data_IF_061879348966
#
_entry.id   IF_061879348966
#
_cell.length_a   1.000
_cell.length_b   1.000
_cell.length_c   1.000
_cell.angle_alpha   90.00
_cell.angle_beta   90.00
_cell.angle_gamma   90.00
#
_symmetry.space_group_name_H-M   'P 1'
#
loop_
_entity.id
_entity.type
_entity.pdbx_description
1 polymer ?
#
# COMPACT_ATOMS: atom_id res chain seq x y z
N UNK A 1 -5.70 20.75 41.52
CA UNK A 1 -5.56 21.39 40.36
C UNK A 1 -4.36 21.74 39.88
N UNK A 2 -3.54 20.95 38.65
CA UNK A 2 -2.34 21.78 37.76
C UNK A 2 -2.03 20.62 37.01
N UNK A 3 -3.25 20.77 35.62
CA UNK A 3 -2.75 19.54 34.83
C UNK A 3 -1.73 19.68 33.45
N UNK A 4 -0.69 19.23 33.46
CA UNK A 4 -0.15 19.02 32.75
C UNK A 4 -0.30 18.72 31.42
N UNK A 5 -0.71 19.44 30.60
CA UNK A 5 -0.92 19.17 29.04
C UNK A 5 0.65 19.04 28.36
N UNK A 6 0.82 17.82 28.42
CA UNK A 6 1.70 17.77 27.59
C UNK A 6 1.84 17.60 26.07
N UNK A 7 1.91 18.37 25.30
CA UNK A 7 1.37 18.89 23.59
C UNK A 7 2.76 18.47 23.13
N UNK A 8 3.11 17.06 22.91
CA UNK A 8 4.10 16.51 21.33
C UNK A 8 3.69 17.09 20.60
N UNK A 9 4.20 18.00 19.88
CA UNK A 9 4.21 18.53 18.44
C UNK A 9 5.20 17.86 17.66
N UNK A 10 4.64 16.63 16.94
CA UNK A 10 5.96 15.70 16.33
C UNK A 10 6.46 16.50 15.47
N UNK A 11 7.17 17.47 15.87
CA UNK A 11 8.09 18.73 14.48
C UNK A 11 8.85 17.23 13.20
N UNK A 12 8.60 16.55 12.27
CA UNK A 12 8.65 16.24 11.13
C UNK A 12 9.77 16.74 10.99
N UNK A 13 10.90 17.57 11.33
CA UNK A 13 12.07 18.25 10.55
C UNK A 13 13.71 17.50 11.37
N UNK A 14 14.48 17.32 9.96
CA UNK A 14 15.81 16.91 10.85
C UNK A 14 15.64 15.01 10.84
N UNK A 15 16.12 14.33 9.92
CA UNK A 15 17.40 14.79 9.15
C UNK A 15 16.98 13.92 7.49
N UNK A 16 16.89 14.73 6.79
CA UNK A 16 17.43 14.24 5.17
C UNK A 16 18.70 15.22 4.95
N UNK A 17 19.96 14.30 5.47
CA UNK A 17 20.80 14.48 5.40
C UNK A 17 21.29 14.60 3.64
N UNK A 18 21.35 15.84 3.49
CA UNK A 18 21.77 16.27 1.84
C UNK A 18 22.92 14.85 1.26
N UNK A 19 23.03 13.91 0.66
CA UNK A 19 23.63 13.13 -0.05
C UNK A 19 22.62 13.96 -1.27
N UNK A 20 23.76 15.15 -1.50
CA UNK A 20 23.53 15.38 -3.03
C UNK A 20 23.58 14.23 -4.37
N UNK A 21 22.18 13.89 -4.27
CA UNK A 21 22.02 13.00 -5.59
C UNK A 21 22.96 14.01 -7.16
N UNK A 22 24.04 13.40 -7.46
CA UNK A 22 24.68 14.19 -8.66
C UNK A 22 23.76 13.00 -9.84
N UNK A 23 22.68 13.37 -9.22
CA UNK A 23 21.25 12.29 -10.51
C UNK A 23 21.43 12.66 -12.08
N UNK A 24 21.76 11.88 -12.71
CA UNK A 24 21.92 12.26 -13.77
C UNK A 24 20.46 12.53 -14.60
N UNK A 25 20.44 13.30 -15.39
CA UNK A 25 19.20 13.84 -15.83
C UNK A 25 18.12 12.93 -16.14
N UNK A 26 17.02 12.79 -14.82
CA UNK A 26 15.71 12.02 -15.09
C UNK A 26 15.35 12.90 -16.84
N UNK A 27 15.26 12.21 -17.82
CA UNK A 27 14.46 12.35 -19.31
C UNK A 27 12.62 12.01 -19.31
N UNK A 28 12.50 11.05 -19.23
CA UNK A 28 11.35 10.07 -19.06
C UNK A 28 10.44 9.59 -17.86
N UNK A 29 9.28 10.32 -17.62
CA UNK A 29 8.81 9.33 -16.29
C UNK A 29 7.92 9.03 -16.55
N UNK A 30 7.53 7.55 -16.42
CA UNK A 30 6.09 7.06 -16.31
C UNK A 30 5.49 6.87 -15.31
N UNK A 31 4.64 7.22 -14.82
CA UNK A 31 3.21 7.49 -13.98
C UNK A 31 2.40 6.05 -14.54
N UNK A 32 2.36 5.10 -13.63
CA UNK A 32 0.95 4.23 -13.71
C UNK A 32 0.47 4.16 -12.44
N UNK A 33 -0.85 4.18 -12.35
CA UNK A 33 -1.98 4.10 -11.56
C UNK A 33 -3.54 3.34 -11.74
N UNK A 34 -4.36 3.01 -10.46
CA UNK A 34 -5.78 2.88 -11.05
C UNK A 34 -6.48 3.98 -11.48
N UNK A 35 -7.17 4.02 -12.28
CA UNK A 35 -7.93 5.24 -12.39
C UNK A 35 -9.42 4.91 -12.58
N UNK A 36 -10.21 3.94 -11.62
CA UNK A 36 -11.15 4.09 -10.83
C UNK A 36 -10.80 3.88 -9.29
N UNK A 37 -9.84 4.38 -8.87
CA UNK A 37 -9.40 4.55 -7.47
C UNK A 37 -8.97 6.01 -7.45
N UNK A 38 -10.26 6.56 -6.40
CA UNK A 38 -10.04 8.20 -6.33
C UNK A 38 -8.99 8.38 -5.78
N UNK A 39 -8.36 8.09 -4.86
CA UNK A 39 -7.24 8.24 -3.73
C UNK A 39 -5.86 8.53 -5.05
N UNK A 40 -5.72 7.51 -5.82
CA UNK A 40 -4.81 7.54 -6.41
C UNK A 40 -4.70 8.66 -7.42
N UNK A 41 -6.03 9.18 -8.02
CA UNK A 41 -5.74 10.21 -8.95
C UNK A 41 -5.66 11.59 -8.41
N UNK A 42 -6.04 11.61 -7.16
CA UNK A 42 -5.71 12.84 -6.25
C UNK A 42 -4.35 12.75 -6.39
N UNK A 43 -3.82 12.15 -5.70
CA UNK A 43 -2.09 11.93 -5.79
C UNK A 43 -0.96 12.33 -7.25
N UNK A 44 -2.16 11.27 -7.82
CA UNK A 44 -1.47 11.74 -9.54
C UNK A 44 -1.33 13.36 -10.01
N UNK A 45 -2.62 14.43 -9.64
CA UNK A 45 -2.94 15.41 -9.60
C UNK A 45 -1.98 16.73 -8.69
N UNK A 46 -2.23 15.89 -7.52
CA UNK A 46 -0.53 16.78 -6.34
C UNK A 46 0.70 16.71 -7.12
N UNK A 47 1.45 15.16 -7.35
CA UNK A 47 2.41 14.78 -8.41
C UNK A 47 2.53 15.54 -9.34
N UNK A 48 1.68 15.71 -10.41
CA UNK A 48 1.45 16.68 -11.78
C UNK A 48 1.67 17.79 -11.38
N UNK A 49 1.01 18.17 -10.22
CA UNK A 49 0.86 19.77 -9.97
C UNK A 49 2.39 20.19 -9.72
N UNK A 50 3.01 19.64 -8.76
CA UNK A 50 4.59 19.88 -8.26
C UNK A 50 5.83 19.66 -9.33
N UNK A 51 5.39 18.97 -10.17
CA UNK A 51 6.10 18.31 -11.69
C UNK A 51 6.21 19.87 -12.58
N UNK A 52 4.90 20.58 -12.85
CA UNK A 52 5.08 21.50 -13.51
C UNK A 52 5.71 22.90 -12.82
N UNK A 53 5.93 22.57 -11.92
CA UNK A 53 6.74 23.74 -11.16
C UNK A 53 8.10 23.63 -11.10
N UNK A 54 8.68 22.19 -11.40
CA UNK A 54 10.10 21.95 -11.44
C UNK A 54 10.47 21.27 -12.64
N UNK A 55 10.89 22.40 -13.74
CA UNK A 55 11.64 22.25 -15.01
C UNK A 55 11.34 20.89 -15.92
N UNK A 56 10.69 20.02 -15.23
CA UNK A 56 10.06 18.97 -16.22
C UNK A 56 8.79 19.48 -17.48
N UNK A 57 9.14 19.43 -18.26
CA UNK A 57 7.67 20.03 -19.47
C UNK A 57 7.26 18.83 -19.85
N UNK A 58 5.95 19.07 -19.74
CA UNK A 58 4.77 17.89 -19.60
C UNK A 58 5.07 16.78 -20.83
N UNK A 59 6.12 17.10 -21.62
CA UNK A 59 6.06 16.16 -22.99
C UNK A 59 7.04 15.26 -22.22
N UNK A 60 7.75 15.01 -21.07
CA UNK A 60 8.48 13.97 -20.52
C UNK A 60 7.75 13.04 -19.71
N UNK A 61 6.63 13.55 -19.33
CA UNK A 61 5.88 12.65 -17.94
C UNK A 61 4.71 11.84 -19.29
N UNK A 62 4.74 10.30 -18.63
CA UNK A 62 3.94 10.14 -19.46
C UNK A 62 3.16 9.21 -18.27
N UNK A 63 1.77 9.40 -18.20
CA UNK A 63 0.66 8.52 -17.47
C UNK A 63 -0.16 7.53 -17.86
N UNK A 64 -0.21 6.79 -17.29
CA UNK A 64 -0.58 5.40 -17.50
C UNK A 64 -2.36 4.95 -16.67
N UNK A 65 -3.28 5.01 -17.02
CA UNK A 65 -3.90 4.81 -16.22
C UNK A 65 -4.88 3.18 -16.17
N UNK A 66 -4.69 2.86 -15.31
CA UNK A 66 -5.59 1.06 -15.27
C UNK A 66 -7.25 1.41 -14.69
N UNK A 67 -7.75 0.55 -15.87
CA UNK A 67 -9.00 0.40 -15.04
C UNK A 67 -9.40 -1.06 -15.37
N UNK A 68 -10.41 -1.64 -14.59
CA UNK A 68 -10.73 -3.25 -14.70
C UNK A 68 -9.58 -3.91 -15.08
N UNK A 69 -9.82 -5.47 -15.30
CA UNK A 69 -8.86 -6.40 -15.26
C UNK A 69 -7.61 -6.13 -15.96
N UNK A 70 -7.27 -6.75 -15.69
CA UNK A 70 -5.19 -7.22 -16.11
C UNK A 70 -5.69 -6.94 -17.76
N UNK A 71 -6.53 -7.72 -18.42
CA UNK A 71 -6.61 -7.90 -19.67
C UNK A 71 -7.22 -6.67 -20.57
N UNK A 72 -7.36 -5.63 -19.63
CA UNK A 72 -8.31 -4.31 -20.26
C UNK A 72 -6.63 -3.36 -20.23
N UNK A 73 -5.50 -3.48 -19.45
CA UNK A 73 -5.00 -2.60 -19.37
C UNK A 73 -4.31 -2.35 -20.46
N UNK A 74 -3.59 -0.84 -20.98
CA UNK A 74 -3.00 -0.88 -22.09
C UNK A 74 -1.67 -1.39 -22.35
N UNK A 75 -1.26 -1.79 -23.31
CA UNK A 75 0.13 -2.00 -23.59
C UNK A 75 1.20 -0.69 -23.65
N UNK A 76 2.87 -0.81 -22.96
CA UNK A 76 3.31 -0.11 -22.74
C UNK A 76 4.18 0.02 -24.78
N UNK A 77 3.99 0.86 -25.31
CA UNK A 77 4.32 0.86 -26.22
C UNK A 77 6.02 1.39 -26.53
N UNK A 78 6.39 2.24 -25.42
CA UNK A 78 8.09 2.81 -25.37
C UNK A 78 8.36 2.02 -24.15
N UNK A 79 9.09 1.28 -23.59
CA UNK A 79 9.26 0.22 -22.97
C UNK A 79 10.45 1.02 -21.72
N UNK A 80 11.13 2.01 -22.24
CA UNK A 80 11.97 2.36 -21.53
C UNK A 80 11.06 4.01 -20.95
N UNK A 81 12.19 3.75 -19.13
CA UNK A 81 11.75 5.50 -18.70
C UNK A 81 12.84 5.24 -17.91
N UNK A 82 13.51 6.25 -17.63
CA UNK A 82 14.20 6.60 -16.60
C UNK A 82 13.76 6.87 -14.84
N UNK A 83 12.53 6.47 -14.86
CA UNK A 83 12.21 7.04 -13.50
C UNK A 83 10.43 6.02 -13.70
N UNK A 84 10.13 5.26 -13.01
CA UNK A 84 8.62 5.00 -13.05
C UNK A 84 8.49 5.58 -11.25
N UNK A 85 6.91 5.70 -11.36
CA UNK A 85 6.08 6.00 -10.40
C UNK A 85 4.82 5.35 -10.47
N UNK A 86 4.77 3.97 -9.27
CA UNK A 86 3.83 3.19 -9.50
C UNK A 86 3.23 3.20 -8.09
N UNK A 87 1.23 3.98 -8.51
CA UNK A 87 0.73 3.65 -7.30
C UNK A 87 -0.46 2.47 -6.93
N UNK A 88 -0.22 1.94 -5.88
CA UNK A 88 -0.74 1.31 -5.30
C UNK A 88 -0.22 -0.33 -6.43
N UNK A 89 -1.10 -1.36 -5.89
CA UNK A 89 -0.51 -2.67 -6.14
C UNK A 89 -0.44 -3.30 -7.35
N UNK A 90 -1.71 -2.79 -8.07
CA UNK A 90 -2.22 -2.79 -9.69
C UNK A 90 -1.06 -2.45 -10.61
N UNK A 91 -0.49 -0.91 -10.17
CA UNK A 91 0.06 -0.07 -11.28
C UNK A 91 1.89 -0.90 -11.05
N UNK A 92 2.49 -1.67 -10.09
CA UNK A 92 3.03 -1.63 -9.83
C UNK A 92 2.98 -3.29 -10.04
N UNK A 93 2.95 -3.99 -9.88
CA UNK A 93 2.74 -4.94 -10.90
C UNK A 93 2.65 -4.97 -12.45
N UNK A 94 1.96 -4.28 -12.94
CA UNK A 94 1.94 -3.49 -14.37
C UNK A 94 3.19 -3.34 -14.73
N UNK A 95 3.42 -1.99 -14.05
CA UNK A 95 5.25 -0.96 -14.40
C UNK A 95 6.17 -2.54 -14.33
N UNK A 96 6.21 -3.64 -13.28
CA UNK A 96 6.92 -4.46 -13.05
C UNK A 96 6.99 -5.47 -14.12
N UNK A 97 6.04 -5.82 -14.64
CA UNK A 97 5.98 -6.50 -15.89
C UNK A 97 5.69 -6.07 -16.98
N UNK A 98 5.78 -4.68 -17.43
CA UNK A 98 6.00 -4.41 -19.26
C UNK A 98 7.07 -3.35 -19.27
N UNK A 99 7.29 -2.57 -17.95
CA UNK A 99 8.64 -1.52 -18.37
C UNK A 99 10.03 -1.62 -18.00
N UNK A 100 10.83 -1.32 -19.08
CA UNK A 100 12.08 -1.66 -18.43
C UNK A 100 12.75 0.03 -17.91
N UNK A 101 12.79 0.13 -17.07
CA UNK A 101 12.73 1.02 -16.45
C UNK A 101 14.61 1.00 -15.50
N UNK A 102 14.79 2.11 -14.78
CA UNK A 102 16.37 2.68 -14.73
C UNK A 102 16.36 2.82 -12.96
N UNK A 103 14.89 3.30 -12.25
CA UNK A 103 14.82 3.55 -11.18
C UNK A 103 13.04 3.76 -11.15
N UNK A 104 12.46 3.16 -9.84
CA UNK A 104 11.21 3.30 -9.77
C UNK A 104 10.80 3.51 -8.19
N UNK A 105 9.73 4.47 -8.18
CA UNK A 105 9.28 4.92 -6.78
C UNK A 105 7.69 4.24 -6.47
N UNK A 106 7.54 3.47 -5.63
CA UNK A 106 5.76 2.61 -5.69
C UNK A 106 5.63 3.78 -4.30
N UNK A 107 4.08 4.12 -4.06
CA UNK A 107 3.42 4.61 -3.30
C UNK A 107 2.02 3.30 -3.33
N UNK A 108 1.38 3.57 -1.70
CA UNK A 108 0.12 2.61 -1.79
C UNK A 108 0.29 1.34 -1.52
N UNK A 109 1.56 0.83 -1.72
CA UNK A 109 1.59 -0.89 -1.51
C UNK A 109 1.21 -1.57 -0.98
N UNK A 110 0.08 -2.34 -0.68
CA UNK A 110 -0.67 -2.93 0.05
C UNK A 110 -0.46 -4.69 0.61
N UNK A 111 -0.21 -5.02 -1.05
CA UNK A 111 0.89 -6.13 -1.01
C UNK A 111 1.95 -6.67 -0.80
N UNK A 112 2.51 -7.69 0.23
CA UNK A 112 4.01 -7.29 0.04
C UNK A 112 4.55 -8.46 -0.37
N UNK A 113 4.22 -9.24 -0.84
CA UNK A 113 4.36 -10.28 -2.20
C UNK A 113 5.16 -9.54 -3.52
N UNK A 114 4.47 -7.88 -3.51
CA UNK A 114 4.37 -7.38 -5.02
C UNK A 114 5.41 -5.98 -4.55
N UNK A 115 5.69 -6.08 -2.85
CA UNK A 115 6.62 -5.15 -2.68
C UNK A 115 8.14 -5.74 -2.53
N UNK A 116 7.87 -7.12 -2.20
CA UNK A 116 9.38 -8.18 -2.52
C UNK A 116 9.84 -8.42 -4.19
N UNK A 117 8.47 -8.37 -5.06
CA UNK A 117 9.22 -8.60 -6.46
C UNK A 117 9.90 -7.23 -6.48
N UNK A 118 9.18 -6.03 -5.96
CA UNK A 118 9.75 -4.79 -6.65
C UNK A 118 11.74 -4.54 -5.65
N UNK A 119 11.35 -4.96 -4.41
CA UNK A 119 13.00 -5.11 -3.80
C UNK A 119 13.98 -6.04 -4.35
N UNK A 120 13.20 -7.47 -4.67
CA UNK A 120 14.31 -7.97 -5.46
C UNK A 120 14.73 -7.50 -6.81
N UNK A 121 14.27 -6.63 -7.23
CA UNK A 121 14.75 -6.02 -8.59
C UNK A 121 15.90 -4.34 -8.10
N UNK A 122 15.66 -4.53 -6.79
CA UNK A 122 16.90 -3.64 -6.46
C UNK A 122 17.02 -2.00 -7.19
N UNK A 123 16.12 -1.61 -7.89
CA UNK A 123 15.94 -0.24 -8.25
C UNK A 123 15.13 0.47 -7.68
N UNK A 124 13.85 -0.26 -7.17
CA UNK A 124 12.42 0.69 -6.55
C UNK A 124 12.53 0.76 -4.90
N UNK A 125 11.91 2.01 -5.08
CA UNK A 125 12.02 2.47 -3.03
C UNK A 125 10.63 2.86 -2.83
N UNK A 126 10.31 3.49 -2.27
CA UNK A 126 8.46 3.66 -1.57
C UNK A 126 8.04 3.53 -0.52
N UNK A 127 6.53 4.03 0.04
CA UNK A 127 6.09 3.59 1.16
C UNK A 127 4.94 2.28 0.83
N UNK A 128 4.58 1.63 1.89
CA UNK A 128 3.74 0.62 1.68
C UNK A 128 2.94 0.98 2.90
N UNK A 129 1.56 0.68 2.73
CA UNK A 129 0.45 0.67 2.72
C UNK A 129 -0.27 -1.08 4.50
N UNK A 130 0.65 -1.50 3.91
CA UNK A 130 0.82 -2.64 4.87
C UNK A 130 1.41 -2.93 6.26
N UNK A 131 0.67 -2.63 7.17
CA UNK A 131 0.39 -3.07 8.72
C UNK A 131 1.00 -4.51 9.17
N UNK A 132 2.28 -5.09 9.73
CA UNK A 132 2.20 -6.25 9.76
C UNK A 132 0.60 -6.43 11.23
N UNK A 133 0.22 -8.17 11.00
CA UNK A 133 -0.68 -8.64 12.00
C UNK A 133 -0.12 -8.24 13.03
N UNK A 134 0.72 -8.73 13.87
CA UNK A 134 1.00 -8.23 15.09
C UNK A 134 1.16 -7.02 15.70
N UNK A 135 1.46 -6.49 14.27
CA UNK A 135 1.47 -4.70 15.12
C UNK A 135 -0.08 -4.50 14.96
N UNK A 136 -1.05 -4.62 14.36
CA UNK A 136 -2.56 -4.51 14.36
C UNK A 136 -3.08 -4.73 15.80
N UNK A 137 -2.89 -5.99 16.07
CA UNK A 137 -3.43 -6.82 17.23
C UNK A 137 -2.56 -6.01 18.44
N UNK A 138 -1.60 -5.94 18.35
CA UNK A 138 -0.75 -4.84 19.82
C UNK A 138 -1.45 -3.71 20.16
N UNK A 139 -1.60 -2.95 18.51
CA UNK A 139 -2.35 -1.81 19.04
C UNK A 139 -4.05 -1.62 19.69
N UNK A 140 -4.39 -2.80 18.97
CA UNK A 140 -5.86 -3.05 18.87
C UNK A 140 -5.95 -3.66 20.41
N UNK A 141 -5.47 -4.65 21.46
CA UNK A 141 -4.95 -5.04 22.77
C UNK A 141 -5.07 -3.81 23.64
N UNK A 142 -3.95 -2.54 23.29
CA UNK A 142 -3.66 -1.68 24.13
C UNK A 142 -4.70 -0.31 24.23
N UNK A 143 -5.60 -0.46 23.21
CA UNK A 143 -6.51 0.49 22.92
C UNK A 143 -7.64 -0.41 23.76
N UNK A 144 -8.05 -1.44 23.75
CA UNK A 144 -8.82 -2.19 24.09
C UNK A 144 -8.52 -3.38 25.00
N UNK A 145 -7.99 -2.94 26.22
CA UNK A 145 -7.89 -4.21 26.85
C UNK A 145 -8.45 -5.85 27.25
N UNK A 146 -9.60 -5.11 27.33
CA UNK A 146 -11.06 -5.94 27.68
C UNK A 146 -11.64 -6.89 26.25
N UNK A 147 -10.92 -6.65 25.07
CA UNK A 147 -10.86 -7.38 24.11
C UNK A 147 -10.80 -8.90 24.39
N UNK A 148 -11.57 -9.60 23.92
CA UNK A 148 -11.29 -11.25 24.08
C UNK A 148 -11.53 -11.96 22.69
N UNK A 149 -12.26 -11.44 21.71
CA UNK A 149 -12.82 -12.25 20.44
C UNK A 149 -12.80 -11.00 19.21
N UNK A 150 -11.21 -11.45 18.20
CA UNK A 150 -11.78 -10.49 17.06
C UNK A 150 -12.14 -11.76 16.26
N UNK A 151 -13.00 -11.24 15.19
CA UNK A 151 -13.28 -11.57 14.12
C UNK A 151 -12.57 -11.11 12.70
N UNK A 152 -12.08 -12.23 11.31
CA UNK A 152 -12.01 -11.17 10.07
C UNK A 152 -12.41 -12.03 9.00
N UNK A 153 -13.24 -12.02 8.60
CA UNK A 153 -13.42 -11.84 6.87
C UNK A 153 -12.84 -11.83 5.99
N UNK A 154 -12.21 -12.45 5.16
CA UNK A 154 -11.41 -12.95 4.39
C UNK A 154 -11.92 -13.43 3.32
N UNK A 155 -11.62 -13.10 1.75
CA UNK A 155 -11.54 -14.19 0.36
C UNK A 155 -10.95 -15.24 0.65
N UNK A 156 -11.22 -16.24 0.03
CA UNK A 156 -10.56 -17.34 0.09
C UNK A 156 -8.77 -17.36 -0.64
N UNK A 157 -8.39 -16.77 -1.53
CA UNK A 157 -7.49 -16.60 -2.21
C UNK A 157 -6.14 -16.20 -0.97
N UNK A 158 -6.89 -15.11 0.21
CA UNK A 158 -6.15 -14.25 1.39
C UNK A 158 -6.08 -15.02 2.66
N UNK A 159 -6.66 -16.10 2.76
CA UNK A 159 -6.30 -17.78 3.57
C UNK A 159 -5.28 -17.76 3.70
N UNK A 160 -4.28 -18.30 3.01
CA UNK A 160 -2.69 -18.72 3.23
C UNK A 160 -2.09 -17.64 3.49
N UNK A 161 -2.44 -16.79 2.79
CA UNK A 161 -1.62 -15.14 3.67
C UNK A 161 -1.77 -14.93 5.59
N UNK A 162 -2.92 -15.07 5.50
CA UNK A 162 -3.19 -14.59 6.84
C UNK A 162 -2.57 -15.69 7.79
N UNK A 163 -3.29 -17.00 7.77
CA UNK A 163 -2.69 -18.28 7.94
C UNK A 163 -0.80 -17.98 8.16
N UNK A 164 -0.03 -17.34 7.38
CA UNK A 164 1.09 -17.54 7.48
C UNK A 164 2.03 -16.15 8.38
N UNK A 165 0.76 -15.13 8.35
CA UNK A 165 1.25 -14.51 9.30
C UNK A 165 0.91 -14.70 10.45
N UNK A 166 -0.57 -15.35 10.98
CA UNK A 166 -0.93 -15.68 12.54
C UNK A 166 0.40 -16.56 12.95
N UNK A 167 0.86 -17.76 11.87
CA UNK A 167 1.88 -18.64 12.87
C UNK A 167 3.09 -17.29 12.92
N UNK A 168 3.57 -16.39 12.43
CA UNK A 168 4.66 -15.78 12.84
C UNK A 168 4.27 -15.00 14.24
N UNK A 169 2.83 -14.39 14.72
CA UNK A 169 3.04 -13.73 15.42
C UNK A 169 3.22 -14.34 17.07
N UNK A 170 3.94 -14.40 17.69
CA UNK A 170 4.46 -15.17 18.96
C UNK A 170 2.94 -15.45 20.31
N UNK A 171 2.39 -16.35 20.20
CA UNK A 171 1.43 -16.72 20.62
C UNK A 171 0.40 -16.45 22.09
N UNK A 172 1.31 -16.08 23.00
CA UNK A 172 1.55 -15.26 24.02
C UNK A 172 0.68 -14.10 24.22
N UNK A 173 0.71 -13.05 23.16
CA UNK A 173 -0.06 -11.67 23.62
C UNK A 173 -1.47 -11.85 21.94
N UNK A 174 -1.46 -12.65 21.82
CA UNK A 174 -2.62 -12.98 20.76
C UNK A 174 -4.22 -13.10 21.14
N UNK A 175 -4.95 -11.98 21.03
CA UNK A 175 -6.39 -12.31 20.97
C UNK A 175 -6.50 -13.37 20.35
N UNK A 176 -7.78 -14.26 20.58
CA UNK A 176 -8.56 -15.30 19.60
C UNK A 176 -8.78 -14.89 18.34
N UNK A 177 -8.45 -15.41 17.19
CA UNK A 177 -9.32 -14.91 16.43
C UNK A 177 -9.70 -15.77 15.42
N UNK A 178 -11.29 -15.35 15.11
CA UNK A 178 -12.77 -16.15 14.40
C UNK A 178 -12.40 -16.10 13.20
N UNK A 179 -11.73 -16.91 11.75
CA UNK A 179 -11.41 -16.32 10.54
C UNK A 179 -12.82 -17.19 10.19
N UNK A 180 -13.18 -16.35 8.95
CA UNK A 180 -14.44 -16.84 8.00
C UNK A 180 -13.83 -16.39 6.66
N UNK A 181 -14.21 -17.56 5.66
CA UNK A 181 -13.76 -17.39 4.60
C UNK A 181 -14.95 -17.08 3.44
N UNK A 182 -14.99 -16.07 2.44
CA UNK A 182 -16.00 -15.93 1.39
C UNK A 182 -15.78 -15.65 -0.12
N UNK A 183 -16.16 -16.58 -0.85
CA UNK A 183 -16.10 -16.75 -2.16
C UNK A 183 -16.20 -15.24 -2.92
N UNK A 184 -17.16 -14.88 -2.75
CA UNK A 184 -17.38 -13.36 -3.13
C UNK A 184 -17.74 -12.45 -2.15
N UNK A 185 -17.17 -11.04 -2.78
CA UNK A 185 -18.02 -9.87 -1.58
C UNK A 185 -19.09 -9.94 -1.83
N UNK A 186 -20.06 -10.46 -2.17
CA UNK A 186 -21.69 -10.33 -1.98
C UNK A 186 -21.86 -10.88 -0.57
N UNK A 187 -21.46 -11.96 -0.06
CA UNK A 187 -21.32 -12.52 1.13
C UNK A 187 -21.12 -12.42 2.05
N UNK A 188 -20.25 -11.11 2.41
CA UNK A 188 -19.74 -9.84 3.46
C UNK A 188 -20.53 -9.43 4.24
N UNK A 189 -21.83 -8.97 3.70
CA UNK A 189 -22.59 -8.63 4.78
C UNK A 189 -23.47 -9.22 5.75
N UNK A 190 -23.58 -10.71 4.81
CA UNK A 190 -23.63 -11.84 6.11
C UNK A 190 -22.93 -12.55 6.80
N UNK A 191 -22.01 -12.54 6.39
CA UNK A 191 -20.84 -13.22 7.10
C UNK A 191 -20.64 -12.18 8.31
N UNK A 192 -20.40 -11.07 7.99
CA UNK A 192 -20.38 -10.04 9.17
C UNK A 192 -21.33 -10.28 10.38
N UNK A 193 -22.73 -10.21 9.45
CA UNK A 193 -24.03 -10.18 10.81
C UNK A 193 -23.88 -11.37 11.55
N UNK A 194 -23.53 -12.49 10.88
CA UNK A 194 -23.45 -14.36 11.30
C UNK A 194 -22.07 -13.77 13.02
N UNK A 195 -21.24 -12.85 12.41
CA UNK A 195 -19.96 -13.28 13.15
C UNK A 195 -19.78 -11.70 14.40
N UNK A 196 -21.06 -11.27 14.11
CA UNK A 196 -20.98 -9.75 14.84
C UNK A 196 -21.21 -10.13 16.31
N UNK A 197 -22.11 -10.89 16.66
CA UNK A 197 -23.18 -11.51 17.90
C UNK A 197 -21.75 -12.44 18.95
N UNK A 198 -20.86 -12.59 18.24
CA UNK A 198 -20.04 -13.95 18.52
C UNK A 198 -18.24 -13.49 19.10
N UNK A 199 -17.84 -12.18 18.47
CA UNK A 199 -16.72 -11.49 18.58
C UNK A 199 -17.09 -9.66 19.16
N UNK A 200 -16.00 -9.11 19.61
CA UNK A 200 -15.76 -8.09 20.29
C UNK A 200 -15.63 -6.79 19.20
N UNK A 201 -14.83 -7.15 18.16
CA UNK A 201 -14.60 -6.24 16.59
C UNK A 201 -13.78 -7.13 15.55
N UNK A 202 -14.17 -6.46 15.02
CA UNK A 202 -13.32 -6.18 13.06
C UNK A 202 -12.17 -6.09 12.83
N UNK A 203 -11.57 -6.92 12.30
CA UNK A 203 -10.51 -6.45 11.76
C UNK A 203 -10.46 -6.50 9.99
#
# INVERSE_FOLDING_TARGET
MRGLIVVILFSCTLFFSTRVYSGEPVSQVLIAYRDDITIHKILLNGLMASLKDDYFTEKKVKTIGLTGDKDTWPLIGEKKADLAVALGDSALKFVLEQADIRRGIYLLISNPEIKESADRKGIWTGTTLWVPLGIQLSVIKEMYPNLKRIGIVVGEETLPRLKREINQVKSDRILPLTIVTIDRPRELLKEISTLFPKIDAFL
#
